data_IF_422013478114
#
_entry.id   IF_422013478114
#
_cell.length_a   1.000
_cell.length_b   1.000
_cell.length_c   1.000
_cell.angle_alpha   90.00
_cell.angle_beta   90.00
_cell.angle_gamma   90.00
#
_symmetry.space_group_name_H-M   'P 1'
#
loop_
_entity.id
_entity.type
_entity.pdbx_description
1 polymer ?
#
# COMPACT_ATOMS: atom_id res chain seq x y z
N UNK A 1 10.28 19.22 -2.50
CA UNK A 1 8.83 19.54 -2.98
C UNK A 1 8.52 18.08 -3.94
N UNK A 2 7.21 17.79 -3.97
CA UNK A 2 7.03 16.94 -5.20
C UNK A 2 6.16 16.76 -5.89
N UNK A 3 5.75 18.53 -6.33
CA UNK A 3 5.32 19.26 -6.71
C UNK A 3 5.54 18.32 -8.98
N UNK A 4 4.60 17.86 -9.12
CA UNK A 4 4.33 17.32 -10.74
C UNK A 4 4.79 15.77 -10.58
N UNK A 5 4.33 15.40 -9.38
CA UNK A 5 4.82 13.98 -8.61
C UNK A 5 3.56 13.13 -8.63
N UNK A 6 3.11 12.23 -9.04
CA UNK A 6 2.40 11.31 -8.80
C UNK A 6 2.15 10.16 -7.54
N UNK A 7 1.66 10.13 -6.95
CA UNK A 7 1.72 9.15 -5.75
C UNK A 7 0.60 8.52 -5.69
N UNK A 8 0.60 6.67 -6.02
CA UNK A 8 -0.48 5.50 -6.07
C UNK A 8 -0.25 5.40 -4.57
N UNK A 9 -1.47 5.03 -3.64
CA UNK A 9 -1.34 4.73 -2.03
C UNK A 9 -2.44 3.56 -2.28
N UNK A 10 -2.18 2.38 -1.88
CA UNK A 10 -2.97 1.39 -2.15
C UNK A 10 -3.95 1.38 -0.23
N UNK A 11 -4.91 0.77 -0.36
CA UNK A 11 -5.60 0.73 0.93
C UNK A 11 -5.56 2.31 2.19
N UNK A 12 -5.56 3.10 0.68
CA UNK A 12 -5.61 4.60 1.56
C UNK A 12 -7.06 5.07 1.95
N UNK A 13 -8.01 4.66 1.67
CA UNK A 13 -9.25 5.10 2.65
C UNK A 13 -9.85 5.72 3.25
N UNK A 14 -8.46 4.99 4.71
CA UNK A 14 -7.90 4.90 5.89
C UNK A 14 -6.93 4.71 6.76
N UNK A 15 -6.87 4.90 7.94
CA UNK A 15 -5.31 4.49 8.56
C UNK A 15 -4.16 4.93 8.07
N UNK A 16 -3.33 3.96 8.30
CA UNK A 16 -1.58 4.68 7.47
C UNK A 16 -1.78 4.71 6.36
N UNK A 17 -2.58 3.80 5.22
CA UNK A 17 -2.67 4.74 3.96
C UNK A 17 -3.04 6.21 3.35
N UNK A 18 -4.09 6.53 4.20
CA UNK A 18 -4.64 7.28 4.25
C UNK A 18 -3.58 9.00 5.03
N UNK A 19 -3.15 8.43 6.01
CA UNK A 19 -2.03 9.45 6.80
C UNK A 19 -0.47 9.64 6.00
N UNK A 20 -0.54 8.42 4.80
CA UNK A 20 0.78 8.99 4.43
C UNK A 20 0.14 9.55 3.15
N UNK A 21 -1.38 9.34 2.32
CA UNK A 21 -1.98 10.36 1.13
C UNK A 21 -1.68 11.19 1.36
N UNK A 22 -1.79 11.65 2.41
CA UNK A 22 -2.06 13.63 3.16
C UNK A 22 -1.01 13.79 3.15
N UNK A 23 0.28 13.22 3.67
CA UNK A 23 1.72 13.61 3.70
C UNK A 23 2.24 14.09 2.39
N UNK A 24 2.15 13.07 1.67
CA UNK A 24 2.49 13.62 -0.14
C UNK A 24 1.50 14.67 -0.82
N UNK A 25 0.76 14.13 -0.31
CA UNK A 25 -0.46 15.96 -0.93
C UNK A 25 -0.10 17.10 -0.03
N UNK A 26 0.08 17.44 1.19
CA UNK A 26 0.97 18.27 1.90
C UNK A 26 2.37 18.52 1.26
N UNK A 27 2.72 17.86 0.31
CA UNK A 27 4.68 17.57 -0.65
C UNK A 27 3.84 18.46 -1.52
N UNK A 28 2.91 18.54 -2.15
CA UNK A 28 2.63 19.16 -3.30
C UNK A 28 2.23 17.76 -4.64
N UNK A 29 2.30 16.45 -4.14
CA UNK A 29 2.45 15.45 -4.75
C UNK A 29 0.66 15.59 -5.71
N UNK A 30 0.28 14.82 -6.62
CA UNK A 30 -0.59 14.49 -7.21
C UNK A 30 -1.10 13.11 -6.30
N UNK A 31 -2.59 12.91 -6.22
CA UNK A 31 -2.86 11.41 -5.16
C UNK A 31 -3.95 10.90 -5.88
N UNK A 32 -3.27 9.53 -5.95
CA UNK A 32 -4.64 8.68 -6.72
C UNK A 32 -5.04 7.91 -4.96
N UNK A 33 -6.01 7.47 -4.89
CA UNK A 33 -6.31 6.63 -3.87
C UNK A 33 -6.67 5.70 -4.19
N UNK A 34 -6.50 4.48 -3.33
CA UNK A 34 -7.28 3.33 -3.79
C UNK A 34 -7.82 2.65 -2.44
N UNK A 35 -9.13 2.22 -2.37
CA UNK A 35 -9.84 1.10 -1.11
C UNK A 35 -11.20 0.86 -1.07
N UNK A 36 -11.69 0.21 -0.39
CA UNK A 36 -13.07 0.21 -0.40
C UNK A 36 -13.50 1.53 1.03
N UNK A 37 -15.06 1.30 0.70
CA UNK A 37 -15.63 2.08 1.02
C UNK A 37 -16.65 3.35 1.49
N UNK A 38 -16.29 4.32 2.06
CA UNK A 38 -16.57 6.11 2.05
C UNK A 38 -15.25 6.45 1.46
N UNK A 39 -15.58 7.03 0.73
CA UNK A 39 -14.51 8.10 -0.27
C UNK A 39 -14.00 9.81 0.12
N UNK A 40 -15.78 10.18 -0.32
CA UNK A 40 -15.73 11.61 -0.04
C UNK A 40 -14.76 12.41 0.51
N UNK A 41 -15.09 11.62 2.39
CA UNK A 41 -14.21 12.13 3.53
C UNK A 41 -12.69 12.09 2.96
N UNK A 42 -12.13 10.67 2.70
CA UNK A 42 -10.45 10.95 2.65
C UNK A 42 -10.39 11.47 1.57
N UNK A 43 -11.18 11.71 0.60
CA UNK A 43 -10.77 12.92 -0.66
C UNK A 43 -10.26 13.94 -0.31
N UNK A 44 -11.47 14.64 0.82
CA UNK A 44 -11.57 15.63 0.98
C UNK A 44 -10.60 16.41 2.21
N UNK A 45 -9.61 14.84 2.87
CA UNK A 45 -8.97 14.93 3.97
C UNK A 45 -7.66 15.30 3.02
N UNK A 46 -7.55 14.59 1.62
CA UNK A 46 -6.43 15.15 1.12
C UNK A 46 -6.21 16.36 0.70
N UNK A 47 -7.11 16.75 0.17
CA UNK A 47 -7.03 18.07 -0.37
C UNK A 47 -6.93 19.04 0.59
N UNK A 48 -7.59 19.18 1.37
CA UNK A 48 -6.95 19.58 3.03
C UNK A 48 -5.71 20.22 2.93
N UNK A 49 -5.28 18.65 3.09
CA UNK A 49 -3.72 18.84 3.68
C UNK A 49 -2.87 19.10 2.76
N UNK A 50 -2.88 19.11 1.52
CA UNK A 50 -2.56 20.15 0.38
C UNK A 50 -2.17 21.76 0.25
N UNK A 51 -3.49 22.01 1.17
CA UNK A 51 -3.07 23.46 0.96
C UNK A 51 -3.88 24.29 0.11
N UNK A 52 -2.94 25.46 -0.35
CA UNK A 52 -3.27 25.94 -1.73
C UNK A 52 -2.16 25.64 -2.44
N UNK A 53 -1.84 24.22 -2.37
CA UNK A 53 -0.88 23.20 -3.77
C UNK A 53 -1.97 22.75 -4.70
N UNK A 54 -2.14 23.35 -5.52
CA UNK A 54 -2.58 22.92 -7.13
C UNK A 54 -2.00 21.30 -7.01
N UNK A 55 -3.08 20.58 -6.37
CA UNK A 55 -2.75 18.88 -6.55
C UNK A 55 -4.20 18.78 -7.16
N UNK A 56 -3.85 17.32 -8.19
CA UNK A 56 -5.06 16.54 -8.84
C UNK A 56 -5.11 15.30 -7.54
N UNK A 57 -6.43 15.10 -7.42
CA UNK A 57 -6.63 13.76 -6.41
C UNK A 57 -7.94 13.26 -7.13
N UNK A 58 -7.45 11.64 -7.44
CA UNK A 58 -8.01 10.62 -7.85
C UNK A 58 -8.65 10.13 -7.23
N UNK A 59 -9.76 8.68 -7.29
CA UNK A 59 -9.86 7.16 -6.71
C UNK A 59 -9.80 6.44 -7.47
N UNK A 60 -9.54 5.08 -7.16
CA UNK A 60 -9.81 4.26 -7.73
C UNK A 60 -10.16 2.86 -6.89
N UNK A 61 -11.62 2.36 -6.97
CA UNK A 61 -12.03 1.25 -5.73
C UNK A 61 -11.61 -0.51 -6.66
N UNK A 62 -10.15 0.05 -7.03
CA UNK A 62 -10.00 -1.72 -7.48
C UNK A 62 -9.64 -2.85 -6.09
N UNK A 63 -9.90 -3.91 -6.66
CA UNK A 63 -10.18 -4.96 -5.30
C UNK A 63 -8.46 -5.46 -5.85
N UNK A 64 -7.67 -5.27 -4.56
CA UNK A 64 -6.18 -5.74 -4.41
C UNK A 64 -5.82 -7.34 -4.48
N UNK A 65 -6.83 -8.29 -4.44
CA UNK A 65 -6.78 -9.05 -4.38
C UNK A 65 -6.98 -9.76 -6.03
N UNK A 66 -7.22 -8.99 -7.13
CA UNK A 66 -7.42 -9.32 -8.37
C UNK A 66 -6.42 -8.47 -9.50
N UNK A 67 -5.44 -9.01 -9.78
CA UNK A 67 -5.01 -8.50 -10.62
C UNK A 67 -5.03 -7.82 -12.00
N UNK A 68 -6.41 -8.20 -12.13
CA UNK A 68 -6.79 -7.25 -13.91
C UNK A 68 -7.23 -5.77 -13.42
N UNK A 69 -8.12 -6.29 -11.86
CA UNK A 69 -8.57 -4.97 -11.26
C UNK A 69 -7.15 -4.03 -11.38
N UNK A 70 -6.19 -4.45 -10.50
CA UNK A 70 -4.99 -3.89 -10.58
C UNK A 70 -4.23 -3.20 -11.81
N UNK A 71 -4.94 -4.48 -12.66
CA UNK A 71 -3.76 -3.61 -14.18
C UNK A 71 -4.80 -2.30 -14.73
N UNK A 72 -6.11 -2.60 -14.45
CA UNK A 72 -6.98 -1.24 -14.76
C UNK A 72 -6.70 -0.06 -14.17
N UNK A 73 -6.68 0.05 -12.60
CA UNK A 73 -6.62 0.80 -11.86
C UNK A 73 -5.04 1.48 -12.47
N UNK A 74 -4.09 1.04 -12.93
CA UNK A 74 -2.39 1.04 -12.97
C UNK A 74 -2.47 2.12 -14.75
N UNK A 75 -3.41 1.62 -15.34
CA UNK A 75 -3.95 2.29 -17.07
C UNK A 75 -4.52 3.51 -16.66
N UNK A 76 -5.38 3.74 -16.14
CA UNK A 76 -5.93 5.00 -15.40
C UNK A 76 -4.93 5.60 -14.81
N UNK A 77 -4.28 5.32 -14.00
CA UNK A 77 -2.98 6.10 -13.80
C UNK A 77 -2.29 7.08 -14.98
N UNK A 78 -1.52 5.74 -15.73
CA UNK A 78 -0.89 5.94 -16.72
C UNK A 78 -1.58 7.09 -17.57
N UNK A 79 -2.89 7.10 -18.34
CA UNK A 79 -3.82 7.36 -19.04
C UNK A 79 -3.83 9.49 -17.96
N UNK A 80 -4.00 9.34 -17.29
CA UNK A 80 -4.23 10.59 -15.93
C UNK A 80 -3.03 11.74 -15.60
N UNK A 81 -1.91 10.57 -15.63
CA UNK A 81 -1.27 11.67 -15.05
C UNK A 81 0.22 11.10 -15.79
N UNK A 82 -0.01 10.14 -16.87
CA UNK A 82 1.34 9.84 -17.48
C UNK A 82 2.17 8.78 -16.64
N UNK A 83 2.31 8.82 -15.66
CA UNK A 83 2.98 7.64 -14.79
C UNK A 83 2.77 7.82 -13.18
N UNK A 84 2.82 6.71 -12.35
CA UNK A 84 2.90 6.75 -11.06
C UNK A 84 4.58 6.88 -11.11
N UNK A 85 4.82 7.86 -10.16
CA UNK A 85 6.44 8.42 -9.78
C UNK A 85 6.66 7.52 -8.08
N UNK A 86 5.11 7.74 -7.65
CA UNK A 86 6.27 7.33 -6.52
C UNK A 86 4.77 6.56 -6.13
N UNK A 87 5.02 4.84 -5.82
CA UNK A 87 3.92 3.50 -5.58
C UNK A 87 4.21 3.61 -3.82
N UNK A 88 2.93 3.48 -3.55
CA UNK A 88 2.77 2.82 -2.04
C UNK A 88 1.96 1.70 -2.15
N UNK A 89 2.48 0.68 -1.63
CA UNK A 89 1.88 -0.88 -1.40
C UNK A 89 1.83 -0.87 0.20
N UNK A 90 0.06 -0.45 0.56
CA UNK A 90 -0.05 -0.32 1.87
C UNK A 90 -1.14 -0.92 2.37
N UNK A 91 -1.96 -1.74 0.99
CA UNK A 91 -3.16 -2.25 1.41
C UNK A 91 -2.90 -3.77 2.05
N UNK A 92 -4.06 -4.17 2.88
CA UNK A 92 -3.57 -4.95 3.83
C UNK A 92 -4.40 -5.66 4.63
N UNK A 93 -5.04 -7.09 4.76
CA UNK A 93 -5.73 -7.49 5.62
C UNK A 93 -5.29 -8.83 6.96
N UNK A 94 -5.97 -8.78 8.01
CA UNK A 94 -5.38 -10.09 8.80
C UNK A 94 -6.40 -10.78 9.08
N UNK A 95 -6.32 -11.67 9.38
CA UNK A 95 -6.92 -13.20 9.95
C UNK A 95 -6.03 -13.51 11.47
N UNK A 96 -6.78 -13.88 11.77
CA UNK A 96 -5.60 -14.67 13.71
C UNK A 96 -6.72 -15.71 13.50
N UNK A 97 -5.82 -17.34 13.46
CA UNK A 97 -6.06 -18.44 13.88
C UNK A 97 -5.08 -19.37 13.51
N UNK A 98 -4.74 -20.49 14.94
CA UNK A 98 -3.88 -21.26 14.84
C UNK A 98 -3.70 -21.87 13.31
N UNK A 99 -2.16 -22.19 13.02
CA UNK A 99 -2.19 -22.77 11.64
C UNK A 99 -2.90 -23.84 11.02
N UNK A 100 -3.10 -24.90 11.91
CA UNK A 100 -4.37 -25.67 11.65
C UNK A 100 -5.60 -25.58 11.37
N UNK A 101 -6.10 -24.57 12.31
CA UNK A 101 -7.16 -24.18 12.07
C UNK A 101 -7.23 -22.85 11.01
N UNK A 102 -6.60 -22.25 10.45
CA UNK A 102 -6.37 -21.27 9.34
C UNK A 102 -6.98 -21.46 8.34
N UNK A 103 -8.40 -20.75 8.23
CA UNK A 103 -8.80 -21.11 6.71
C UNK A 103 -8.12 -20.66 5.51
N UNK A 104 -8.29 -21.89 4.21
CA UNK A 104 -7.60 -21.42 3.10
C UNK A 104 -8.33 -20.29 2.18
N UNK A 105 -9.52 -20.24 2.47
CA UNK A 105 -9.55 -18.90 2.03
C UNK A 105 -9.49 -17.62 2.54
N UNK A 106 -8.87 -17.61 3.53
CA UNK A 106 -8.20 -16.38 4.22
C UNK A 106 -6.97 -16.56 4.28
N UNK A 107 -6.09 -17.76 4.07
CA UNK A 107 -4.81 -17.38 3.87
C UNK A 107 -4.62 -16.99 2.20
N UNK A 108 -5.24 -17.52 1.29
CA UNK A 108 -5.32 -16.97 -0.07
C UNK A 108 -6.03 -15.37 -0.42
N UNK A 109 -6.48 -14.63 0.39
CA UNK A 109 -6.88 -13.38 0.29
C UNK A 109 -5.91 -12.74 1.30
N UNK A 110 -5.15 -12.95 1.80
CA UNK A 110 -3.97 -12.28 2.29
C UNK A 110 -2.36 -12.34 1.63
N UNK A 111 -2.21 -13.77 0.77
CA UNK A 111 -1.39 -13.42 0.14
C UNK A 111 -1.61 -12.59 -1.28
N UNK A 112 -2.49 -13.27 -1.40
CA UNK A 112 -3.21 -12.01 -2.39
C UNK A 112 -2.95 -10.57 -2.59
N UNK A 113 -3.59 -9.83 -1.00
CA UNK A 113 -3.83 -8.41 -0.85
C UNK A 113 -2.56 -8.47 -0.15
N UNK A 114 -1.98 -8.71 0.37
CA UNK A 114 -1.00 -8.21 1.23
C UNK A 114 1.23 -8.15 0.60
N UNK A 115 0.76 -9.65 -0.15
CA UNK A 115 1.91 -9.71 -1.01
C UNK A 115 1.81 -9.65 -2.60
N UNK A 116 0.93 -10.53 -3.34
CA UNK A 116 0.69 -10.44 -4.39
C UNK A 116 0.35 -8.95 -4.99
N UNK A 117 -0.43 -8.46 -4.83
CA UNK A 117 -1.05 -7.03 -4.67
C UNK A 117 0.39 -5.98 -5.20
N UNK A 118 1.38 -6.34 -4.78
CA UNK A 118 2.93 -4.85 -4.15
C UNK A 118 3.50 -5.75 -5.64
N UNK A 119 3.36 -7.11 -5.76
CA UNK A 119 3.87 -7.37 -6.94
C UNK A 119 3.57 -6.78 -8.53
N UNK A 120 2.47 -6.83 -8.25
CA UNK A 120 1.67 -6.03 -9.39
C UNK A 120 1.69 -4.58 -9.57
N UNK A 121 1.21 -4.14 -9.09
CA UNK A 121 1.63 -2.62 -8.80
C UNK A 121 3.10 -2.36 -9.29
N UNK A 122 3.82 -2.94 -8.64
CA UNK A 122 5.31 -2.79 -9.16
C UNK A 122 5.58 -3.13 -10.12
N UNK A 123 5.55 -4.10 -10.30
CA UNK A 123 5.78 -4.67 -12.09
C UNK A 123 5.46 -3.88 -13.24
N UNK A 124 3.62 -3.33 -12.76
CA UNK A 124 3.33 -2.31 -13.51
C UNK A 124 4.13 -1.19 -13.81
N UNK A 125 4.54 -0.44 -12.32
CA UNK A 125 5.08 0.54 -12.32
C UNK A 125 6.86 0.84 -12.77
N UNK A 126 7.39 0.17 -12.44
CA UNK A 126 8.54 0.19 -13.43
C UNK A 126 9.43 0.59 -14.12
N UNK A 127 8.41 0.15 -15.13
CA UNK A 127 9.17 0.78 -16.37
C UNK A 127 8.94 1.54 -16.60
N UNK A 128 8.01 2.56 -16.34
CA UNK A 128 7.90 4.08 -16.59
C UNK A 128 8.76 4.95 -15.53
N UNK A 129 9.53 4.10 -14.60
CA UNK A 129 10.06 4.59 -13.47
C UNK A 129 11.01 4.80 -14.05
N UNK A 130 12.01 3.63 -14.73
CA UNK A 130 13.31 3.02 -15.05
C UNK A 130 13.54 4.36 -16.36
N UNK A 131 12.69 4.45 -17.06
CA UNK A 131 12.27 4.98 -18.29
C UNK A 131 12.74 6.83 -17.93
N UNK A 132 12.64 6.93 -16.66
CA UNK A 132 12.05 8.57 -16.43
C UNK A 132 13.84 8.69 -15.70
N UNK A 133 13.94 7.64 -15.29
CA UNK A 133 15.45 7.55 -14.13
C UNK A 133 14.86 7.98 -12.87
N UNK A 134 13.48 7.42 -13.00
CA UNK A 134 13.12 8.06 -11.01
C UNK A 134 11.87 7.65 -10.75
N UNK A 135 12.48 6.85 -9.77
CA UNK A 135 11.32 6.58 -8.82
C UNK A 135 10.92 6.07 -7.79
N UNK A 136 9.79 5.78 -6.62
CA UNK A 136 10.23 5.52 -5.19
C UNK A 136 8.84 4.39 -5.00
N UNK A 137 9.21 3.44 -4.43
CA UNK A 137 8.57 2.31 -3.87
C UNK A 137 8.52 2.54 -2.85
N UNK A 138 7.62 2.61 -2.01
CA UNK A 138 7.55 1.93 -0.63
C UNK A 138 6.38 0.81 -0.04
N UNK A 139 6.71 0.17 0.23
CA UNK A 139 6.26 -1.43 0.49
C UNK A 139 6.42 -1.02 1.83
N UNK A 140 4.29 -1.05 2.35
CA UNK A 140 4.30 -0.96 4.27
C UNK A 140 4.41 -2.26 4.24
N UNK A 141 5.23 -2.82 5.17
CA UNK A 141 5.28 -4.38 5.90
C UNK A 141 4.79 -4.61 7.17
N UNK A 142 5.60 -4.80 8.20
CA UNK A 142 5.23 -4.72 9.48
C UNK A 142 7.12 -4.89 10.17
N UNK A 143 6.30 -4.93 11.91
CA UNK A 143 7.32 -5.61 12.61
C UNK A 143 7.37 -7.19 12.66
N UNK A 144 6.41 -7.77 12.28
CA UNK A 144 5.87 -8.91 11.66
C UNK A 144 6.56 -9.70 10.05
N UNK A 145 7.13 -8.45 9.73
CA UNK A 145 7.83 -8.94 8.07
C UNK A 145 9.15 -9.45 8.42
N UNK A 146 9.77 -9.38 10.16
CA UNK A 146 11.53 -9.31 10.45
C UNK A 146 10.91 -10.48 11.79
N UNK A 147 10.21 -10.62 12.53
CA UNK A 147 9.81 -11.26 13.48
C UNK A 147 9.07 -12.32 13.66
N UNK A 148 8.27 -13.61 13.99
CA UNK A 148 7.13 -14.21 14.14
C UNK A 148 6.13 -13.82 14.96
N UNK A 149 4.63 -14.19 15.09
CA UNK A 149 3.52 -14.11 16.09
C UNK A 149 2.61 -14.94 15.44
N UNK A 150 2.40 -15.71 16.67
CA UNK A 150 1.43 -16.68 17.13
C UNK A 150 0.19 -16.45 16.43
N UNK A 151 -0.80 -17.03 15.84
CA UNK A 151 -1.85 -17.20 15.05
C UNK A 151 -1.81 -16.00 13.60
N UNK A 152 -0.89 -15.66 13.46
CA UNK A 152 -0.46 -15.06 12.24
C UNK A 152 -0.17 -15.39 11.09
N UNK A 153 -0.13 -16.59 10.73
CA UNK A 153 1.01 -17.33 9.88
C UNK A 153 0.56 -17.00 8.38
N UNK A 154 -0.18 -16.69 7.75
CA UNK A 154 -0.56 -16.01 6.44
C UNK A 154 -0.04 -14.79 6.88
N UNK A 155 -0.35 -13.57 7.36
CA UNK A 155 -0.10 -12.25 7.81
C UNK A 155 1.36 -12.28 7.33
N UNK A 156 2.49 -12.84 8.91
CA UNK A 156 3.75 -13.05 8.67
C UNK A 156 4.52 -13.73 7.63
N UNK A 157 3.57 -14.75 7.01
CA UNK A 157 4.41 -15.06 5.91
C UNK A 157 4.55 -14.00 4.50
N UNK A 158 2.92 -13.28 4.29
CA UNK A 158 3.22 -12.35 3.30
C UNK A 158 4.30 -11.05 3.61
N UNK A 159 4.22 -10.50 4.66
CA UNK A 159 4.89 -9.35 5.22
C UNK A 159 6.31 -10.19 5.54
N UNK A 160 6.78 -10.86 5.69
CA UNK A 160 8.10 -11.31 5.70
C UNK A 160 8.53 -11.59 3.79
N UNK A 161 7.43 -11.95 3.10
CA UNK A 161 7.60 -11.68 1.33
C UNK A 161 8.48 -10.42 0.90
N UNK A 162 7.01 -9.50 1.45
CA UNK A 162 7.04 -8.30 0.84
C UNK A 162 8.14 -7.45 1.15
N UNK A 163 8.85 -7.97 2.23
CA UNK A 163 10.30 -7.68 2.51
C UNK A 163 11.59 -8.37 1.66
N UNK A 164 11.49 -9.39 1.23
CA UNK A 164 11.98 -9.89 -0.11
C UNK A 164 12.01 -9.01 -1.31
N UNK A 165 10.81 -8.60 -1.56
CA UNK A 165 10.20 -8.43 -2.46
C UNK A 165 10.94 -7.35 -2.35
N UNK A 166 10.44 -6.51 -1.76
CA UNK A 166 11.60 -4.85 -1.63
C UNK A 166 13.10 -5.19 -1.74
N UNK A 167 13.53 -5.89 -1.41
CA UNK A 167 15.50 -6.59 -1.56
C UNK A 167 15.65 -6.58 -3.06
N UNK A 168 14.90 -7.87 -3.35
CA UNK A 168 15.27 -7.94 -4.75
C UNK A 168 14.83 -6.90 -5.82
N UNK A 169 13.50 -5.91 -5.34
CA UNK A 169 13.36 -4.92 -6.57
C UNK A 169 14.17 -3.89 -5.95
N UNK A 170 15.06 -3.09 -4.98
CA UNK A 170 16.05 -2.35 -4.93
C UNK A 170 17.25 -2.81 -5.75
N UNK A 171 17.68 -4.11 -5.38
CA UNK A 171 19.24 -4.38 -6.35
C UNK A 171 19.00 -4.39 -7.70
N UNK A 172 17.61 -5.02 -8.48
CA UNK A 172 17.59 -4.69 -10.03
C UNK A 172 17.59 -3.46 -10.53
N UNK A 173 17.21 -2.35 -9.78
CA UNK A 173 17.31 -1.47 -9.40
C UNK A 173 18.90 -0.07 -8.87
N UNK A 174 19.20 -1.08 -8.64
CA UNK A 174 20.76 -0.30 -8.21
C UNK A 174 21.50 0.45 -9.10
N UNK A 175 21.31 0.26 -10.19
CA UNK A 175 22.05 1.57 -10.78
C UNK A 175 21.28 2.27 -11.85
N UNK A 176 19.54 2.65 -11.45
CA UNK A 176 18.52 3.58 -12.15
C UNK A 176 18.34 4.66 -10.77
N UNK A 177 18.03 5.61 -10.85
CA UNK A 177 17.36 6.69 -9.90
C UNK A 177 15.86 5.56 -9.05
N UNK A 178 15.53 4.56 -9.36
CA UNK A 178 14.42 4.04 -8.99
C UNK A 178 14.84 3.51 -7.43
N UNK A 179 14.35 3.67 -5.99
CA UNK A 179 14.54 3.17 -5.13
C UNK A 179 13.11 2.49 -4.56
N UNK A 180 13.52 1.14 -3.64
CA UNK A 180 12.26 0.79 -3.40
C UNK A 180 13.02 0.25 -1.76
N UNK A 181 11.94 0.68 -0.77
CA UNK A 181 12.53 0.42 0.51
C UNK A 181 11.04 0.00 0.93
N UNK A 182 10.85 -0.95 2.72
CA UNK A 182 10.62 -1.58 2.98
C UNK A 182 9.72 -0.63 4.54
N UNK A 183 8.43 -0.30 5.29
CA UNK A 183 8.58 0.64 6.28
C UNK A 183 8.18 -0.73 7.42
N UNK A 184 8.53 -1.19 8.32
CA UNK A 184 8.01 -2.44 9.32
C UNK A 184 7.84 -1.67 10.37
N UNK A 185 6.10 -0.72 10.15
CA UNK A 185 5.77 -0.47 11.40
C UNK A 185 5.43 -1.39 12.66
N UNK A 186 5.31 -0.83 13.87
CA UNK A 186 4.71 -1.64 15.03
C UNK A 186 3.70 -1.75 15.34
N UNK A 187 3.17 -1.59 16.84
CA UNK A 187 1.37 -1.12 17.16
C UNK A 187 1.22 0.40 16.23
N UNK A 188 0.77 0.75 15.33
CA UNK A 188 0.29 2.11 15.02
C UNK A 188 -1.46 1.94 15.55
N UNK A 189 -2.10 2.84 16.37
CA UNK A 189 -3.48 2.87 16.84
C UNK A 189 -4.27 3.49 14.96
N UNK A 190 -4.77 2.73 14.84
CA UNK A 190 -5.58 2.46 13.27
C UNK A 190 -7.22 2.00 13.85
N UNK A 191 -8.05 2.06 12.93
CA UNK A 191 -9.50 1.64 12.94
C UNK A 191 -9.16 -0.66 12.97
N UNK A 192 -7.89 -0.70 12.52
CA UNK A 192 -8.08 -2.18 12.02
C UNK A 192 -7.39 -2.19 13.80
N UNK A 193 -6.46 -1.75 14.00
CA UNK A 193 -5.84 -2.38 15.25
C UNK A 193 -6.78 -2.03 16.59
N UNK A 194 -7.52 -0.79 16.71
CA UNK A 194 -8.80 -0.36 17.79
C UNK A 194 -9.64 -2.01 17.64
N UNK A 195 -10.31 -2.36 16.46
CA UNK A 195 -11.00 -3.74 16.20
C UNK A 195 -9.84 -4.83 16.91
N UNK A 196 -9.44 -4.88 16.62
CA UNK A 196 -8.01 -6.14 17.33
C UNK A 196 -8.23 -5.81 18.94
N UNK A 197 -7.83 -4.63 19.53
CA UNK A 197 -8.08 -4.03 20.82
C UNK A 197 -9.41 -4.55 21.53
N UNK A 198 -10.00 -3.78 20.86
CA UNK A 198 -11.75 -4.00 21.47
C UNK A 198 -11.73 -5.65 21.59
N UNK A 199 -11.69 -6.56 20.33
CA UNK A 199 -11.85 -8.03 20.57
C UNK A 199 -11.48 -8.81 21.51
N UNK A 200 -9.75 -8.12 21.76
CA UNK A 200 -9.31 -9.18 23.01
C UNK A 200 -9.37 -8.58 24.10
N UNK A 201 -10.05 -7.21 24.62
CA UNK A 201 -10.43 -7.04 25.70
C UNK A 201 -11.60 -8.07 26.19
N UNK A 202 -12.78 -7.73 24.84
CA UNK A 202 -13.87 -8.81 25.35
C UNK A 202 -13.65 -9.97 25.45
N UNK A 203 -12.04 -10.53 25.62
CA UNK A 203 -11.95 -11.96 25.92
C UNK A 203 -11.65 -12.29 27.54
N UNK A 204 -11.14 -11.49 28.09
CA UNK A 204 -10.87 -10.78 29.36
C UNK A 204 -11.66 -10.19 30.31
#
# INVERSE_FOLDING_TARGET
>A
MLTGKTALVTGSTSGIGLGIAQALAAQGANIILNGFGETEGPIAAVRQAAGQRAIQVEYHGADMSKADEIAAMMAVAAERFGRVDILVNNAGIQHVAPVQDFPVEKWDAILAINLSSAFHTTRLALPAMQQANWGRIINVASVHGLVGSAQKSAYVAAKHGIVGLTKVTALENATTGVTCNAICPGWVLTPLVQKQVDAKAAEH
#
